data_IF_600763096282
#
_entry.id   IF_600763096282
#
_cell.length_a   1.000
_cell.length_b   1.000
_cell.length_c   1.000
_cell.angle_alpha   90.00
_cell.angle_beta   90.00
_cell.angle_gamma   90.00
#
_symmetry.space_group_name_H-M   'P 1'
#
loop_
_entity.id
_entity.type
_entity.pdbx_description
1 polymer ?
#
# COMPACT_ATOMS: atom_id res chain seq x y z
N UNK A 1 0.96 13.38 19.27
CA UNK A 1 0.71 12.24 19.67
C UNK A 1 0.23 11.16 19.04
N UNK A 2 1.09 10.00 19.20
CA UNK A 2 0.91 8.51 18.42
C UNK A 2 0.02 8.23 18.82
N UNK A 3 -1.11 8.10 17.86
CA UNK A 3 -2.57 6.96 18.47
C UNK A 3 -1.60 5.57 18.76
N UNK A 4 -2.61 5.06 19.80
CA UNK A 4 -1.82 3.72 20.78
C UNK A 4 -2.75 2.73 19.21
N UNK A 5 -3.81 2.38 18.49
CA UNK A 5 -3.75 1.94 17.22
C UNK A 5 -2.77 1.93 16.17
N UNK A 6 -2.20 2.79 16.28
CA UNK A 6 -1.11 3.36 14.81
C UNK A 6 0.34 2.27 15.70
N UNK A 7 0.70 2.70 16.40
CA UNK A 7 1.24 2.14 17.70
C UNK A 7 1.57 0.57 17.75
N UNK A 8 0.41 0.05 17.63
CA UNK A 8 0.05 -1.51 17.87
C UNK A 8 0.26 -1.92 16.35
N UNK A 9 -0.35 -1.36 15.43
CA UNK A 9 -0.19 -2.12 14.07
C UNK A 9 1.06 -1.60 13.40
N UNK A 10 2.15 -0.77 13.90
CA UNK A 10 3.31 -0.45 13.74
C UNK A 10 4.22 -1.35 13.71
N UNK A 11 3.75 -1.10 15.49
CA UNK A 11 4.74 -2.89 16.18
C UNK A 11 4.35 -4.27 15.78
N UNK A 12 3.32 -4.32 15.13
CA UNK A 12 3.14 -5.58 14.84
C UNK A 12 4.03 -6.03 13.92
N UNK A 13 4.01 -4.83 12.73
CA UNK A 13 4.57 -4.85 11.48
C UNK A 13 6.13 -4.89 11.53
N UNK A 14 6.77 -3.81 12.63
CA UNK A 14 8.43 -4.05 12.90
C UNK A 14 7.98 -5.59 13.67
N UNK A 15 7.43 -6.55 14.27
CA UNK A 15 7.72 -7.90 15.08
C UNK A 15 7.81 -8.87 13.91
N UNK A 16 7.03 -8.53 13.18
CA UNK A 16 6.44 -9.76 12.31
C UNK A 16 7.95 -9.66 10.93
N UNK A 17 8.61 -8.14 10.87
CA UNK A 17 9.72 -7.67 10.12
C UNK A 17 11.10 -8.50 10.76
N UNK A 18 11.03 -8.28 12.03
CA UNK A 18 12.61 -8.82 12.66
C UNK A 18 11.92 -10.35 13.05
N UNK A 19 11.22 -10.90 13.28
CA UNK A 19 11.14 -12.27 13.19
C UNK A 19 11.27 -13.31 12.10
N UNK A 20 10.73 -12.37 10.43
CA UNK A 20 11.45 -12.94 9.09
C UNK A 20 12.90 -12.84 9.19
N UNK A 21 13.65 -11.54 9.69
CA UNK A 21 14.66 -11.35 9.07
C UNK A 21 15.59 -12.34 9.70
N UNK A 22 15.09 -12.41 10.97
CA UNK A 22 15.43 -13.61 12.26
C UNK A 22 15.97 -15.08 12.25
N UNK A 23 14.93 -15.77 11.13
CA UNK A 23 14.57 -16.70 10.52
C UNK A 23 14.94 -17.46 9.15
N UNK A 24 15.09 -16.46 8.55
CA UNK A 24 15.25 -16.73 7.29
C UNK A 24 17.13 -16.17 7.01
N UNK A 25 17.48 -17.24 6.25
CA UNK A 25 18.79 -16.89 6.06
C UNK A 25 19.00 -15.64 5.10
N UNK A 26 20.75 -15.00 5.36
CA UNK A 26 20.91 -14.06 4.51
C UNK A 26 20.79 -13.67 3.15
N UNK A 27 20.28 -12.77 2.29
CA UNK A 27 20.13 -13.58 0.93
C UNK A 27 18.93 -13.98 0.76
N UNK A 28 17.91 -14.58 1.36
CA UNK A 28 16.76 -15.10 1.08
C UNK A 28 15.67 -14.39 0.46
N UNK A 29 15.32 -13.53 -0.01
CA UNK A 29 14.65 -12.77 -0.57
C UNK A 29 15.21 -13.00 -1.74
N UNK A 30 16.68 -12.31 -2.13
CA UNK A 30 16.99 -12.42 -3.89
C UNK A 30 16.81 -14.20 -4.02
N UNK A 31 16.79 -15.06 -3.36
CA UNK A 31 16.55 -16.54 -3.26
C UNK A 31 15.56 -16.78 -4.02
N UNK A 32 14.72 -16.29 -2.95
CA UNK A 32 13.19 -16.48 -2.93
C UNK A 32 12.53 -15.63 -4.54
N UNK A 33 12.88 -14.78 -4.61
CA UNK A 33 12.87 -13.92 -6.49
C UNK A 33 13.49 -14.94 -7.66
N UNK A 34 14.31 -15.47 -7.29
CA UNK A 34 15.30 -15.84 -8.31
C UNK A 34 14.07 -17.48 -8.67
N UNK A 35 13.95 -18.27 -7.36
CA UNK A 35 13.19 -19.44 -7.48
C UNK A 35 11.86 -19.10 -7.78
N UNK A 36 11.09 -18.39 -7.82
CA UNK A 36 9.72 -18.22 -7.75
C UNK A 36 9.31 -16.67 -8.35
N UNK A 37 9.72 -16.81 -9.59
CA UNK A 37 9.03 -14.50 -9.80
C UNK A 37 8.28 -14.37 -10.19
N UNK A 38 6.90 -15.70 -10.72
CA UNK A 38 6.19 -15.00 -10.94
C UNK A 38 5.38 -14.68 -9.34
N UNK A 39 5.15 -15.81 -8.31
CA UNK A 39 4.73 -15.95 -7.18
C UNK A 39 5.48 -14.03 -6.44
N UNK A 40 6.50 -13.89 -7.12
CA UNK A 40 7.24 -12.88 -6.28
C UNK A 40 6.67 -11.51 -7.07
N UNK A 41 6.33 -11.35 -8.30
CA UNK A 41 6.41 -10.65 -9.29
C UNK A 41 4.73 -10.26 -8.57
N UNK A 42 3.62 -11.49 -8.19
CA UNK A 42 2.32 -11.02 -8.17
C UNK A 42 2.36 -10.39 -6.61
N UNK A 43 3.11 -10.62 -5.39
CA UNK A 43 3.01 -10.36 -4.51
C UNK A 43 3.40 -8.66 -4.32
N UNK A 44 4.28 -8.29 -5.17
CA UNK A 44 4.99 -6.75 -5.71
C UNK A 44 3.65 -6.22 -6.25
N UNK A 45 2.85 -6.85 -7.09
CA UNK A 45 1.59 -6.09 -7.73
C UNK A 45 0.83 -6.08 -6.78
N UNK A 46 0.28 -6.61 -5.90
CA UNK A 46 -0.35 -6.87 -5.13
C UNK A 46 -0.54 -5.71 -3.87
N UNK A 47 0.60 -5.64 -3.43
CA UNK A 47 1.09 -4.82 -2.49
C UNK A 47 0.94 -3.55 -2.80
N UNK A 48 1.53 -3.11 -4.93
CA UNK A 48 1.52 -1.45 -5.36
C UNK A 48 -0.18 -1.52 -5.02
N UNK A 49 -0.83 -2.72 -6.09
CA UNK A 49 -2.50 -2.27 -5.65
C UNK A 49 -3.01 -1.69 -4.88
N UNK A 50 -2.80 -2.45 -3.18
CA UNK A 50 -3.29 -1.94 -2.36
C UNK A 50 -2.62 -1.02 -1.44
N UNK A 51 -1.21 -0.39 -1.89
CA UNK A 51 -1.01 1.25 -1.81
C UNK A 51 -1.09 2.45 -2.56
N UNK A 52 -1.44 1.68 -3.53
CA UNK A 52 -2.05 3.18 -4.90
C UNK A 52 -2.88 3.78 -3.96
N UNK A 53 -4.05 3.11 -4.10
CA UNK A 53 -5.17 4.56 -3.30
C UNK A 53 -4.73 5.38 -2.34
N UNK A 54 -3.87 4.59 -1.07
CA UNK A 54 -3.30 5.57 -0.05
C UNK A 54 -2.31 6.07 -0.64
N UNK A 55 -1.86 6.81 -1.46
CA UNK A 55 -0.94 7.01 -1.98
C UNK A 55 -1.24 7.94 -3.44
N UNK A 56 -1.45 7.61 -3.93
CA UNK A 56 -1.83 8.30 -5.56
C UNK A 56 -3.01 9.56 -5.05
N UNK A 57 -4.11 9.34 -4.29
CA UNK A 57 -5.47 10.40 -3.81
C UNK A 57 -4.46 11.42 -2.92
N UNK A 58 -3.64 11.16 -1.94
CA UNK A 58 -3.13 12.29 -1.08
C UNK A 58 -2.48 13.34 -2.12
N UNK A 59 -1.41 12.33 -2.97
CA UNK A 59 -0.77 13.32 -3.71
C UNK A 59 -1.07 14.06 -5.07
N UNK A 60 -2.48 13.71 -5.64
CA UNK A 60 -3.62 14.19 -6.91
C UNK A 60 -4.13 15.42 -6.26
N UNK A 61 -4.40 15.45 -4.67
CA UNK A 61 -5.09 16.53 -4.13
C UNK A 61 -3.66 18.01 -3.72
N UNK A 62 -2.17 17.12 -3.40
CA UNK A 62 -1.08 17.99 -3.51
C UNK A 62 -1.27 18.56 -4.88
N UNK A 63 -1.25 18.55 -5.92
CA UNK A 63 -0.84 18.50 -6.95
C UNK A 63 -2.29 19.56 -7.66
N UNK A 64 -3.54 19.72 -7.12
CA UNK A 64 -4.23 20.38 -7.35
C UNK A 64 -5.33 19.53 -8.54
N UNK A 65 -5.25 18.44 -8.54
CA UNK A 65 -6.15 17.48 -9.67
C UNK A 65 -7.50 17.54 -8.76
N UNK A 66 -8.60 17.48 -9.58
CA UNK A 66 -9.99 16.82 -9.36
C UNK A 66 -10.02 15.71 -8.60
N UNK A 67 -10.23 15.30 -6.91
CA UNK A 67 -9.96 13.90 -6.59
C UNK A 67 -12.10 14.41 -6.01
N UNK A 68 -12.61 14.87 -6.81
CA UNK A 68 -14.06 15.01 -6.11
C UNK A 68 -14.73 13.16 -6.17
N UNK A 69 -14.13 12.43 -7.19
CA UNK A 69 -14.90 11.32 -7.17
C UNK A 69 -14.75 10.25 -5.85
N UNK A 70 -13.28 10.60 -4.75
CA UNK A 70 -13.51 10.04 -3.86
C UNK A 70 -13.74 10.94 -2.62
N UNK A 71 -14.25 12.00 -2.48
CA UNK A 71 -15.35 12.46 -1.55
C UNK A 71 -16.51 12.46 -1.64
N UNK A 72 -17.35 11.50 -0.55
CA UNK A 72 -18.61 10.72 -0.71
C UNK A 72 -19.43 11.92 -0.96
N UNK A 73 -19.38 13.35 -0.50
CA UNK A 73 -20.18 14.12 -0.52
C UNK A 73 -20.50 15.22 -1.83
N UNK A 74 -19.47 15.11 -2.25
CA UNK A 74 -19.31 16.09 -3.71
C UNK A 74 -19.38 15.06 -5.30
N UNK A 75 -19.36 13.83 -5.15
CA UNK A 75 -20.04 12.24 -6.18
C UNK A 75 -21.37 12.90 -6.56
N UNK A 76 -22.04 13.52 -5.47
CA UNK A 76 -23.21 13.97 -5.94
C UNK A 76 -23.85 15.10 -6.88
N UNK A 77 -23.12 15.99 -7.39
CA UNK A 77 -22.73 17.49 -7.64
C UNK A 77 -22.51 17.39 -8.85
N UNK A 78 -21.59 16.84 -9.16
CA UNK A 78 -21.21 16.39 -10.44
C UNK A 78 -21.35 15.43 -11.54
N UNK A 79 -22.74 15.03 -12.59
CA UNK A 79 -22.28 13.78 -13.06
C UNK A 79 -20.99 14.15 -13.60
N UNK A 80 -20.57 12.97 -14.21
CA UNK A 80 -19.23 12.52 -14.81
C UNK A 80 -19.99 12.33 -15.90
N UNK A 81 -20.06 12.32 -17.28
CA UNK A 81 -20.19 11.74 -18.26
C UNK A 81 -19.87 10.54 -18.92
N UNK A 82 -20.39 9.27 -18.82
CA UNK A 82 -20.06 7.94 -19.16
C UNK A 82 -19.47 7.62 -21.11
N UNK A 83 -18.60 8.89 -21.08
CA UNK A 83 -18.35 8.57 -22.38
C UNK A 83 -16.74 8.71 -22.50
#
# INVERSE_FOLDING_TARGET
MVDGHVGLVLGGAATYFATINATMPKGWVRTFIHREPMVAGGIALAGLAMAMPLTIVPIRRALGFPTDNYDGDKAKKHPVPWW
#
